data_IF_889657123627
#
_entry.id   IF_889657123627
#
_cell.length_a   1.000
_cell.length_b   1.000
_cell.length_c   1.000
_cell.angle_alpha   90.00
_cell.angle_beta   90.00
_cell.angle_gamma   90.00
#
_symmetry.space_group_name_H-M   'P 1'
#
loop_
_entity.id
_entity.type
_entity.pdbx_description
1 polymer ?
#
# COMPACT_ATOMS: atom_id res chain seq x y z
N UNK A 1 -9.97 15.24 11.75
CA UNK A 1 -11.03 14.75 13.01
C UNK A 1 -12.21 14.56 11.93
N UNK A 2 -13.04 13.39 12.31
CA UNK A 2 -13.85 13.59 11.37
C UNK A 2 -15.56 12.55 12.09
N UNK A 3 -15.94 13.21 12.34
CA UNK A 3 -17.50 13.01 13.12
C UNK A 3 -18.50 14.05 13.38
N UNK A 4 -19.27 13.61 14.69
CA UNK A 4 -20.14 14.38 15.16
C UNK A 4 -20.12 15.20 16.37
N UNK A 5 -20.45 16.06 16.97
CA UNK A 5 -19.73 16.84 18.35
C UNK A 5 -19.54 15.94 19.47
N UNK A 6 -20.40 14.19 19.44
CA UNK A 6 -20.77 13.56 20.40
C UNK A 6 -19.72 12.27 20.29
N UNK A 7 -18.89 12.19 18.85
CA UNK A 7 -18.04 10.90 18.14
C UNK A 7 -17.50 11.85 17.15
N UNK A 8 -16.30 12.02 17.75
CA UNK A 8 -14.74 12.50 16.67
C UNK A 8 -13.85 11.02 16.61
N UNK A 9 -13.74 10.86 15.34
CA UNK A 9 -12.30 9.69 15.01
C UNK A 9 -11.48 10.69 13.75
N UNK A 10 -10.11 10.17 14.78
CA UNK A 10 -9.10 10.84 13.72
C UNK A 10 -8.46 9.74 12.54
N UNK A 11 -9.56 10.00 11.37
CA UNK A 11 -8.90 9.00 10.21
C UNK A 11 -9.06 9.80 9.05
N UNK A 12 -8.72 9.27 7.98
CA UNK A 12 -8.18 9.77 6.63
C UNK A 12 -9.41 9.17 5.84
N UNK A 13 -9.73 10.25 4.86
CA UNK A 13 -10.54 9.89 3.80
C UNK A 13 -9.98 10.34 2.64
N UNK A 14 -10.60 9.28 1.81
CA UNK A 14 -9.70 10.10 0.19
C UNK A 14 -9.75 8.82 -0.62
N UNK A 15 -9.02 9.12 -1.78
CA UNK A 15 -8.54 8.24 -3.24
C UNK A 15 -7.71 7.65 -2.93
N UNK A 16 -6.85 7.79 -1.76
CA UNK A 16 -5.17 7.03 -1.87
C UNK A 16 -5.81 5.79 -1.13
N UNK A 17 -6.92 6.07 0.22
CA UNK A 17 -7.18 4.86 1.74
C UNK A 17 -8.20 3.87 0.87
N UNK A 18 -8.77 4.78 -0.29
CA UNK A 18 -9.22 3.57 -1.37
C UNK A 18 -8.43 2.56 -2.30
N UNK A 19 -7.76 3.27 -2.19
CA UNK A 19 -6.75 2.91 -3.29
C UNK A 19 -5.95 1.33 -2.50
N UNK A 20 -5.39 2.25 -1.37
CA UNK A 20 -4.84 0.90 -0.49
C UNK A 20 -5.33 -0.32 -0.15
N UNK A 21 -7.43 0.12 -0.11
CA UNK A 21 -8.21 -0.42 0.79
C UNK A 21 -8.00 -2.29 -0.84
N UNK A 22 -7.95 -1.66 -2.00
CA UNK A 22 -8.44 -2.62 -3.58
C UNK A 22 -6.33 -3.30 -3.74
N UNK A 23 -5.52 -2.78 -3.00
CA UNK A 23 -4.27 -3.37 -3.33
C UNK A 23 -4.79 -4.52 -2.12
N UNK A 24 -4.90 -4.08 -0.92
CA UNK A 24 -5.52 -5.28 0.23
C UNK A 24 -6.49 -6.52 -0.47
N UNK A 25 -7.68 -5.78 -1.13
CA UNK A 25 -8.72 -6.77 -1.68
C UNK A 25 -8.13 -7.93 -2.51
N UNK A 26 -7.36 -7.58 -3.50
CA UNK A 26 -6.43 -8.08 -4.71
C UNK A 26 -5.42 -8.76 -4.05
N UNK A 27 -4.50 -8.63 -2.67
CA UNK A 27 -3.44 -9.67 -2.23
C UNK A 27 -4.50 -10.99 -1.88
N UNK A 28 -3.23 -11.73 -2.63
CA UNK A 28 -3.45 -13.13 -2.25
C UNK A 28 -3.05 -13.10 -0.81
N UNK A 29 -3.44 -14.41 -0.01
CA UNK A 29 -3.35 -14.64 1.63
C UNK A 29 -1.45 -14.88 1.83
N UNK A 30 -1.51 -14.02 2.74
CA UNK A 30 -0.18 -14.00 3.77
C UNK A 30 0.87 -12.53 2.43
N UNK A 31 0.05 -11.90 1.29
CA UNK A 31 0.79 -11.09 0.68
C UNK A 31 0.55 -10.02 0.91
N UNK A 32 1.68 -8.81 0.43
CA UNK A 32 1.52 -7.44 0.65
C UNK A 32 1.91 -6.59 -0.81
N UNK A 33 0.72 -5.87 -0.82
CA UNK A 33 0.82 -5.05 -2.29
C UNK A 33 0.61 -3.92 -1.96
N UNK A 34 2.15 -3.32 -2.49
CA UNK A 34 2.39 -1.60 -2.53
C UNK A 34 1.63 -0.97 -3.64
N UNK A 35 1.93 0.02 -3.85
CA UNK A 35 1.64 1.15 -4.92
C UNK A 35 3.46 1.81 -5.14
N UNK A 36 3.40 2.23 -6.55
CA UNK A 36 4.78 2.78 -7.08
C UNK A 36 5.12 3.81 -5.63
N UNK A 37 4.57 4.91 -5.00
CA UNK A 37 4.94 5.72 -3.89
C UNK A 37 5.98 5.14 -3.10
N UNK A 38 4.81 3.85 -2.68
CA UNK A 38 5.07 3.26 -1.44
C UNK A 38 7.02 2.63 -1.65
N UNK A 39 6.43 1.61 -2.83
CA UNK A 39 7.77 0.97 -3.47
C UNK A 39 8.91 1.59 -3.23
N UNK A 40 9.07 3.07 -3.62
CA UNK A 40 10.15 3.68 -4.10
C UNK A 40 10.56 4.53 -2.85
N UNK A 41 9.70 4.26 -1.94
CA UNK A 41 10.00 4.39 -0.52
C UNK A 41 10.93 3.51 0.46
N UNK A 42 10.79 2.12 -0.15
CA UNK A 42 11.26 1.26 0.82
C UNK A 42 11.92 0.30 -0.02
N UNK A 43 12.35 0.55 -1.14
CA UNK A 43 12.66 -0.26 -2.47
C UNK A 43 13.89 -0.72 -1.99
N UNK A 44 14.55 0.48 -1.00
CA UNK A 44 16.19 0.01 -0.46
C UNK A 44 16.48 -1.02 0.75
N UNK A 45 15.24 -0.96 1.40
CA UNK A 45 15.07 -1.50 2.74
C UNK A 45 14.16 -2.81 2.55
N UNK A 46 13.34 -3.51 1.26
CA UNK A 46 12.73 -4.68 1.25
C UNK A 46 13.31 -5.24 -0.79
N UNK A 47 13.10 -6.62 -0.18
CA UNK A 47 12.57 -7.54 -1.73
C UNK A 47 11.49 -7.16 -1.98
N UNK A 48 11.04 -7.36 -3.31
CA UNK A 48 9.65 -7.56 -3.93
C UNK A 48 9.34 -7.64 -5.60
N UNK A 49 8.56 -8.00 -6.36
CA UNK A 49 8.43 -7.90 -7.47
C UNK A 49 7.90 -7.01 -8.07
N UNK A 50 7.48 -6.31 -9.49
CA UNK A 50 6.50 -5.58 -9.97
C UNK A 50 5.48 -6.49 -10.52
N UNK A 51 3.97 -6.20 -10.15
CA UNK A 51 3.09 -6.73 -10.53
C UNK A 51 2.57 -6.27 -11.83
N UNK A 52 3.33 -5.09 -12.09
CA UNK A 52 2.71 -4.46 -13.50
C UNK A 52 1.94 -3.07 -13.21
N UNK A 53 1.12 -2.72 -14.50
CA UNK A 53 -0.03 -1.85 -13.97
C UNK A 53 -1.28 -2.58 -13.98
N UNK A 54 -2.04 -2.09 -12.82
CA UNK A 54 -3.10 -2.54 -12.56
C UNK A 54 -4.44 -1.71 -12.52
N UNK A 55 -5.76 -2.34 -13.29
CA UNK A 55 -6.68 -1.68 -13.66
C UNK A 55 -7.55 -1.82 -12.21
N UNK A 56 -7.60 -0.99 -11.16
CA UNK A 56 -8.21 -0.97 -9.76
C UNK A 56 -9.92 -0.88 -10.62
N UNK A 57 -11.24 -1.53 -9.83
CA UNK A 57 -12.47 -1.03 -9.62
C UNK A 57 -12.54 0.87 -9.84
N UNK A 58 -13.20 1.30 -10.07
CA UNK A 58 -13.64 2.41 -10.17
C UNK A 58 -12.72 3.36 -10.33
N UNK A 59 -10.97 3.18 -10.58
CA UNK A 59 -10.20 4.24 -11.27
C UNK A 59 -10.16 4.16 -12.88
N UNK A 60 -10.03 4.96 -13.62
CA UNK A 60 -9.66 5.50 -14.63
C UNK A 60 -8.06 5.19 -15.18
N UNK A 61 -7.30 5.65 -14.40
CA UNK A 61 -6.06 5.58 -14.63
C UNK A 61 -5.69 3.88 -13.73
N UNK A 62 -4.53 3.41 -14.37
CA UNK A 62 -3.47 2.31 -13.73
C UNK A 62 -3.08 2.82 -13.09
N UNK A 63 -3.20 1.81 -12.27
CA UNK A 63 -1.63 2.05 -11.00
C UNK A 63 -0.41 0.69 -10.68
N UNK A 64 0.98 1.42 -10.93
CA UNK A 64 1.75 0.56 -10.65
C UNK A 64 1.84 -0.10 -9.51
N UNK A 65 1.86 -1.46 -9.35
CA UNK A 65 2.06 -1.96 -8.44
C UNK A 65 2.91 -2.97 -7.83
N UNK A 66 3.48 -3.49 -6.83
CA UNK A 66 4.67 -4.01 -6.59
C UNK A 66 4.16 -5.26 -4.95
N UNK A 67 4.55 -6.38 -5.27
CA UNK A 67 4.34 -7.09 -4.04
C UNK A 67 5.59 -7.56 -3.25
N UNK A 68 5.64 -7.13 -2.07
CA UNK A 68 6.64 -7.42 -1.27
C UNK A 68 7.07 -8.45 -0.85
N UNK A 69 7.82 -9.26 -0.66
CA UNK A 69 8.66 -10.53 -0.13
C UNK A 69 8.92 -10.52 1.26
N UNK A 70 9.68 -9.62 1.37
CA UNK A 70 10.68 -9.72 3.06
C UNK A 70 11.09 -8.34 3.05
N UNK A 71 11.52 -8.07 4.23
CA UNK A 71 12.88 -7.08 4.41
C UNK A 71 13.77 -7.27 4.51
N UNK A 72 14.82 -6.27 4.08
CA UNK A 72 16.79 -6.63 4.08
C UNK A 72 16.72 -6.62 6.09
N UNK A 73 17.57 -7.18 6.65
CA UNK A 73 18.42 -7.15 7.67
C UNK A 73 19.11 -5.98 8.00
N UNK A 74 18.40 -5.16 8.92
CA UNK A 74 19.13 -4.64 9.90
C UNK A 74 20.48 -5.15 9.67
N UNK A 75 21.23 -3.97 9.62
CA UNK A 75 22.83 -4.45 9.91
C UNK A 75 22.92 -4.57 11.77
N UNK A 76 23.12 -5.82 12.10
CA UNK A 76 23.69 -5.70 13.59
C UNK A 76 24.77 -4.87 13.58
N UNK A 77 24.47 -3.62 14.82
CA UNK A 77 25.44 -2.72 15.09
C UNK A 77 26.38 -3.39 15.70
N UNK A 78 27.57 -4.31 15.51
CA UNK A 78 28.45 -4.70 16.58
C UNK A 78 29.58 -3.74 17.55
#
# INVERSE_FOLDING_TARGET
YIGSPKRMDFTVVGDRVNTAKRFCDMAGPGKVVVGHHTWSAIKERAEGMPMGQLTLKGKQQTVLAYEVHSLFKEKEHA
#
